data_IF_034183960312
#
_entry.id   IF_034183960312
#
_cell.length_a   1.000
_cell.length_b   1.000
_cell.length_c   1.000
_cell.angle_alpha   90.00
_cell.angle_beta   90.00
_cell.angle_gamma   90.00
#
_symmetry.space_group_name_H-M   'P 1'
#
loop_
_entity.id
_entity.type
_entity.pdbx_description
1 polymer ?
#
# COMPACT_ATOMS: atom_id res chain seq x y z
N UNK A 1 15.28 -29.76 11.03
CA UNK A 1 15.50 -28.71 10.86
C UNK A 1 17.10 -28.22 11.18
N UNK A 2 17.71 -28.16 10.30
CA UNK A 2 19.28 -27.46 10.76
C UNK A 2 18.70 -26.12 11.75
N UNK A 3 20.03 -25.87 12.52
CA UNK A 3 20.41 -24.79 13.21
C UNK A 3 20.11 -23.17 12.94
N UNK A 4 20.39 -23.27 11.37
CA UNK A 4 20.56 -22.46 10.62
C UNK A 4 19.32 -21.83 10.64
N UNK A 5 18.32 -22.70 10.28
CA UNK A 5 16.85 -22.23 10.28
C UNK A 5 16.07 -21.71 11.51
N UNK A 6 16.82 -21.83 12.57
CA UNK A 6 15.94 -21.13 13.85
C UNK A 6 16.58 -19.52 14.25
N UNK A 7 17.63 -19.04 13.26
CA UNK A 7 18.33 -18.24 13.81
C UNK A 7 17.79 -16.82 13.76
N UNK A 8 16.61 -16.83 12.57
CA UNK A 8 15.84 -16.04 12.94
C UNK A 8 14.86 -15.77 13.73
N UNK A 9 14.22 -16.73 14.51
CA UNK A 9 13.46 -17.06 15.84
C UNK A 9 13.59 -17.97 17.15
N UNK A 10 14.30 -16.45 17.56
CA UNK A 10 15.11 -16.45 18.93
C UNK A 10 14.02 -16.87 20.11
N UNK A 11 13.32 -17.09 20.43
CA UNK A 11 12.30 -17.32 21.34
C UNK A 11 12.23 -18.64 20.73
N UNK A 12 11.67 -19.84 19.83
CA UNK A 12 11.98 -20.86 19.51
C UNK A 12 12.61 -21.40 19.51
N UNK A 13 14.04 -21.16 19.57
CA UNK A 13 15.28 -21.61 19.46
C UNK A 13 15.47 -21.50 21.12
N UNK A 14 15.28 -20.96 21.46
CA UNK A 14 15.32 -20.51 22.88
C UNK A 14 14.44 -21.81 23.41
N UNK A 15 13.20 -22.06 23.23
CA UNK A 15 12.47 -22.65 24.06
C UNK A 15 12.99 -24.20 23.93
N UNK A 16 13.39 -24.80 22.31
CA UNK A 16 13.98 -25.96 21.86
C UNK A 16 14.97 -26.37 22.40
N UNK A 17 15.63 -25.54 22.85
CA UNK A 17 17.53 -25.82 23.65
C UNK A 17 17.25 -25.76 25.03
N UNK A 18 16.12 -24.95 25.26
CA UNK A 18 15.74 -25.13 26.89
C UNK A 18 15.04 -26.72 27.67
N UNK A 19 14.29 -26.79 26.44
CA UNK A 19 13.30 -28.01 26.92
C UNK A 19 13.54 -29.53 25.90
N UNK A 20 14.34 -29.42 25.41
CA UNK A 20 15.14 -30.68 24.24
C UNK A 20 13.38 -30.64 23.69
N UNK A 21 12.83 -30.22 23.46
CA UNK A 21 11.51 -30.37 22.49
C UNK A 21 12.04 -30.48 21.05
N UNK A 22 10.88 -31.27 20.80
CA UNK A 22 11.27 -31.97 19.26
C UNK A 22 10.44 -30.79 18.42
N UNK A 23 10.39 -30.19 17.25
CA UNK A 23 9.86 -29.02 16.43
C UNK A 23 9.21 -30.01 15.60
N UNK A 24 7.61 -30.36 15.34
CA UNK A 24 6.84 -30.79 14.21
C UNK A 24 7.35 -29.97 12.98
N UNK A 25 8.28 -29.98 11.94
CA UNK A 25 8.70 -29.10 11.15
C UNK A 25 7.78 -29.03 9.56
N UNK A 26 6.82 -30.03 10.01
CA UNK A 26 5.57 -30.21 8.96
C UNK A 26 4.47 -29.02 8.94
N UNK A 27 4.01 -28.93 10.22
CA UNK A 27 3.32 -27.67 11.19
C UNK A 27 4.28 -26.86 10.80
N UNK A 28 5.19 -26.15 11.37
CA UNK A 28 5.56 -25.15 11.09
C UNK A 28 5.71 -24.67 9.99
N UNK A 29 6.36 -25.70 9.27
CA UNK A 29 6.39 -24.99 7.76
C UNK A 29 5.44 -24.48 7.15
N UNK A 30 3.86 -25.14 7.67
CA UNK A 30 3.11 -24.72 6.95
C UNK A 30 2.37 -23.63 7.19
N UNK A 31 2.19 -23.35 8.95
CA UNK A 31 2.06 -22.22 9.90
C UNK A 31 2.91 -21.24 8.83
N UNK A 32 4.14 -20.97 8.73
CA UNK A 32 4.98 -19.84 7.96
C UNK A 32 4.33 -19.64 6.66
N UNK A 33 4.11 -20.56 6.01
CA UNK A 33 3.63 -20.13 4.42
C UNK A 33 2.31 -19.55 4.90
N UNK A 34 1.23 -20.08 5.78
CA UNK A 34 0.09 -19.41 5.74
C UNK A 34 0.12 -17.98 6.24
N UNK A 35 1.43 -17.76 7.18
CA UNK A 35 1.85 -16.42 7.62
C UNK A 35 1.57 -15.64 6.66
N UNK A 36 2.72 -16.07 5.58
CA UNK A 36 3.02 -15.49 4.81
C UNK A 36 2.31 -14.68 3.32
N UNK A 37 1.70 -16.22 3.37
CA UNK A 37 0.39 -15.97 2.21
C UNK A 37 -0.54 -14.62 2.69
N UNK A 38 -1.05 -14.96 4.08
CA UNK A 38 -2.09 -13.89 4.46
C UNK A 38 -1.27 -12.45 4.56
N UNK A 39 0.02 -12.26 4.13
CA UNK A 39 0.37 -11.19 4.44
C UNK A 39 0.37 -10.39 3.46
N UNK A 40 1.31 -11.42 2.33
CA UNK A 40 0.61 -10.84 1.23
C UNK A 40 -0.43 -10.47 0.39
N UNK A 41 -1.71 -11.26 0.81
CA UNK A 41 -2.70 -10.66 0.41
C UNK A 41 -3.29 -9.43 0.80
N UNK A 42 -2.81 -8.99 2.63
CA UNK A 42 -2.98 -8.01 3.14
C UNK A 42 -2.68 -7.23 2.46
N UNK A 43 -1.26 -7.37 1.86
CA UNK A 43 -0.15 -6.31 1.45
C UNK A 43 -0.53 -5.92 0.56
N UNK A 44 -1.08 -7.26 -0.32
CA UNK A 44 -1.99 -6.46 -1.72
C UNK A 44 -3.04 -5.51 -2.21
N UNK A 45 -3.55 -5.58 -1.08
CA UNK A 45 -5.01 -5.52 -0.89
C UNK A 45 -4.94 -3.30 -0.16
N UNK A 46 -3.92 -3.05 0.46
CA UNK A 46 -3.66 -2.14 1.54
C UNK A 46 -2.50 -1.42 0.15
N UNK A 47 -1.98 -1.98 -0.57
CA UNK A 47 -0.96 -1.05 -1.46
C UNK A 47 -2.17 -0.71 -2.88
N UNK A 48 -2.90 -1.89 -3.31
CA UNK A 48 -3.31 -0.48 -4.32
C UNK A 48 -4.51 0.24 -3.43
N UNK A 49 -5.16 0.61 -2.13
CA UNK A 49 -5.61 1.50 -1.17
C UNK A 49 -4.37 2.52 -1.53
N UNK A 50 -3.30 2.48 -1.30
CA UNK A 50 -2.56 3.43 -1.12
C UNK A 50 -1.97 3.94 -2.41
N UNK A 51 -1.98 3.38 -4.23
CA UNK A 51 -1.77 4.05 -5.01
C UNK A 51 -2.78 4.71 -5.24
N UNK A 52 -4.02 4.57 -4.84
CA UNK A 52 -5.10 5.33 -4.82
C UNK A 52 -5.48 6.88 -4.21
N UNK A 53 -4.91 6.47 -2.91
CA UNK A 53 -4.31 7.71 -1.97
C UNK A 53 -3.17 8.91 -2.19
N UNK A 54 -2.34 7.53 -2.84
CA UNK A 54 -1.02 8.59 -3.40
C UNK A 54 -1.94 9.72 -4.56
N UNK A 55 -2.27 8.84 -5.38
CA UNK A 55 -2.56 10.27 -6.52
C UNK A 55 -3.67 11.16 -6.07
N UNK A 56 -4.64 11.26 -5.42
CA UNK A 56 -5.17 12.24 -4.34
C UNK A 56 -4.29 12.83 -3.65
N UNK A 57 -2.92 12.67 -3.01
CA UNK A 57 -2.24 13.25 -2.84
C UNK A 57 -1.54 13.70 -3.23
N UNK A 58 -1.21 13.59 -4.38
CA UNK A 58 -0.63 14.25 -5.81
C UNK A 58 -1.12 15.81 -6.01
N UNK A 59 -2.57 14.95 -6.20
CA UNK A 59 -3.65 16.42 -6.85
C UNK A 59 -3.55 17.83 -5.73
N UNK A 60 -3.47 17.25 -4.45
CA UNK A 60 -3.12 18.59 -3.33
C UNK A 60 -2.02 19.14 -3.67
N UNK A 61 -1.02 18.82 -3.99
CA UNK A 61 0.26 19.18 -3.83
C UNK A 61 0.68 19.97 -5.49
N UNK A 62 0.26 19.37 -6.39
CA UNK A 62 0.45 19.82 -7.87
C UNK A 62 -0.74 19.12 -8.80
N UNK A 63 -1.75 20.15 -8.77
CA UNK A 63 -3.04 19.65 -9.05
C UNK A 63 -3.03 19.74 -10.97
N UNK A 64 -2.18 20.61 -11.34
CA UNK A 64 -2.07 20.48 -12.74
C UNK A 64 -1.37 19.43 -13.28
N UNK A 65 -0.34 19.12 -12.66
CA UNK A 65 0.54 18.17 -13.51
C UNK A 65 -0.50 16.22 -13.19
N UNK A 66 -1.31 16.00 -12.22
CA UNK A 66 -1.60 14.66 -12.02
C UNK A 66 -2.91 14.32 -12.84
N UNK A 67 -2.90 13.17 -12.53
CA UNK A 67 -4.28 12.76 -13.37
C UNK A 67 -5.26 12.34 -12.91
N UNK A 68 -6.28 13.08 -13.39
CA UNK A 68 -7.86 13.70 -13.00
C UNK A 68 -8.56 11.82 -12.66
N UNK A 69 -8.09 11.12 -13.93
CA UNK A 69 -8.64 9.41 -13.44
C UNK A 69 -8.37 9.03 -12.84
N UNK A 70 -7.23 8.75 -12.11
CA UNK A 70 -6.60 7.98 -11.34
C UNK A 70 -6.82 8.36 -10.02
N UNK A 71 -7.35 9.68 -9.46
CA UNK A 71 -7.96 10.40 -8.26
C UNK A 71 -8.91 9.86 -7.65
N UNK A 72 -8.70 9.20 -6.28
CA UNK A 72 -9.66 8.38 -5.60
C UNK A 72 -10.80 9.71 -4.84
N UNK A 73 -11.66 9.81 -5.41
CA UNK A 73 -12.87 10.85 -5.07
C UNK A 73 -14.22 10.59 -4.13
N UNK A 74 -14.26 9.40 -4.25
CA UNK A 74 -15.48 8.62 -3.92
C UNK A 74 -15.67 8.86 -2.83
N UNK A 75 -14.54 8.76 -1.60
CA UNK A 75 -14.30 9.17 -0.16
C UNK A 75 -15.21 10.28 0.24
N UNK A 76 -15.22 11.22 -0.70
CA UNK A 76 -15.46 12.86 -0.03
C UNK A 76 -16.86 13.22 -0.71
N UNK A 77 -17.30 12.05 -1.34
CA UNK A 77 -18.80 12.17 -2.28
C UNK A 77 -18.38 13.31 -3.23
N UNK A 78 -17.62 13.73 -3.63
CA UNK A 78 -17.37 14.50 -4.94
C UNK A 78 -17.93 13.74 -6.33
N UNK A 79 -18.76 14.43 -7.14
CA UNK A 79 -18.96 14.08 -8.73
C UNK A 79 -17.93 13.87 -9.40
N UNK A 80 -17.24 13.24 -10.09
CA UNK A 80 -16.08 12.97 -10.90
C UNK A 80 -16.81 14.28 -12.05
N UNK A 81 -17.49 14.13 -12.70
CA UNK A 81 -18.10 15.01 -13.61
C UNK A 81 -17.46 17.06 -13.32
N UNK A 82 -18.18 17.30 -11.94
CA UNK A 82 -17.97 18.44 -11.16
C UNK A 82 -16.32 18.83 -11.34
N UNK A 83 -15.32 17.62 -10.73
CA UNK A 83 -14.44 17.94 -10.95
C UNK A 83 -13.57 18.38 -11.87
N UNK A 84 -14.26 17.36 -12.64
CA UNK A 84 -13.45 17.63 -14.30
C UNK A 84 -13.41 18.50 -14.78
N UNK A 85 -14.88 19.42 -14.72
CA UNK A 85 -14.91 20.73 -14.48
C UNK A 85 -14.34 21.51 -14.07
N UNK A 86 -13.89 21.62 -12.85
CA UNK A 86 -13.22 22.85 -12.29
C UNK A 86 -11.71 22.54 -12.45
N UNK A 87 -11.42 21.22 -12.86
CA UNK A 87 -9.85 20.84 -13.39
C UNK A 87 -9.45 21.66 -14.54
N UNK A 88 -10.83 21.90 -15.28
CA UNK A 88 -10.37 22.18 -16.97
C UNK A 88 -10.20 23.87 -16.61
N UNK A 89 -11.06 24.31 -16.04
CA UNK A 89 -11.24 26.02 -15.56
C UNK A 89 -9.95 26.20 -14.81
N UNK A 90 -9.27 25.32 -13.87
CA UNK A 90 -8.12 25.86 -13.43
C UNK A 90 -6.91 25.45 -14.32
N UNK A 91 -6.92 24.57 -15.28
CA UNK A 91 -5.78 24.53 -16.30
C UNK A 91 -5.95 25.88 -17.14
N UNK A 92 -7.43 25.92 -17.69
CA UNK A 92 -7.30 27.29 -18.54
C UNK A 92 -7.00 28.88 -18.14
N UNK A 93 -7.43 28.52 -17.06
CA UNK A 93 -6.75 29.94 -15.77
C UNK A 93 -5.01 29.95 -15.52
N UNK A 94 -4.42 29.10 -15.61
CA UNK A 94 -3.26 28.84 -15.92
C UNK A 94 -2.32 29.32 -17.07
N UNK A 95 -3.06 28.59 -17.98
CA UNK A 95 -2.56 29.01 -19.25
C UNK A 95 -2.64 30.41 -19.47
N UNK A 96 -3.81 31.13 -19.42
CA UNK A 96 -4.78 32.75 -19.43
C UNK A 96 -3.12 33.49 -18.65
N UNK A 97 -3.15 32.62 -17.47
CA UNK A 97 -2.02 33.89 -16.78
C UNK A 97 -0.47 33.89 -17.41
N UNK A 98 -0.31 32.96 -17.91
CA UNK A 98 1.17 33.31 -18.60
C UNK A 98 1.32 33.53 -20.32
N UNK A 99 -0.02 34.15 -20.59
CA UNK A 99 0.10 35.24 -21.27
C UNK A 99 0.07 36.59 -21.50
N UNK A 100 -0.49 36.74 -20.22
CA UNK A 100 -0.07 38.50 -19.69
C UNK A 100 0.77 38.58 -18.83
N UNK A 101 1.66 37.91 -18.46
CA UNK A 101 3.21 37.57 -17.73
C UNK A 101 3.96 38.43 -18.57
#
# INVERSE_FOLDING_TARGET
MESGKLLHFKNLKQYRNGTNATIDTNYFSLALKNMKDGFAERFAERFEQFKTNKSTLAFIVNPLDTNTNETNIGPFGIDAGSLQMQFLDLKTKDLWSGKFT
#
